data_IF_758218658378
#
_entry.id   IF_758218658378
#
_cell.length_a   1.000
_cell.length_b   1.000
_cell.length_c   1.000
_cell.angle_alpha   90.00
_cell.angle_beta   90.00
_cell.angle_gamma   90.00
#
_symmetry.space_group_name_H-M   'P 1'
#
loop_
_entity.id
_entity.type
_entity.pdbx_description
1 polymer ?
#
# COMPACT_ATOMS: atom_id res chain seq x y z
N UNK A 1 -13.60 -14.27 25.94
CA UNK A 1 -13.05 -13.84 25.05
C UNK A 1 -11.32 -13.73 25.35
N UNK A 2 -10.93 -13.34 26.38
CA UNK A 2 -9.40 -13.24 26.92
C UNK A 2 -8.48 -14.68 26.75
N UNK A 3 -9.68 -15.37 28.33
CA UNK A 3 -9.18 -16.44 27.95
C UNK A 3 -9.00 -17.87 27.36
N UNK A 4 -9.45 -17.28 26.09
CA UNK A 4 -9.47 -18.08 24.67
C UNK A 4 -8.21 -17.89 23.96
N UNK A 5 -7.61 -16.46 24.21
CA UNK A 5 -6.36 -15.91 23.96
C UNK A 5 -5.45 -16.70 24.44
N UNK A 6 -5.81 -16.66 25.86
CA UNK A 6 -4.33 -17.41 26.25
C UNK A 6 -4.57 -19.00 26.16
N UNK A 7 -5.19 -19.38 25.53
CA UNK A 7 -5.25 -21.05 25.10
C UNK A 7 -5.21 -20.78 23.97
N UNK A 8 -3.97 -20.51 23.26
CA UNK A 8 -4.17 -20.49 22.12
C UNK A 8 -2.70 -20.33 21.47
N UNK A 9 -2.07 -21.87 22.66
CA UNK A 9 -0.41 -21.30 22.52
C UNK A 9 0.26 -20.23 22.21
N UNK A 10 1.75 -20.43 22.00
CA UNK A 10 2.53 -19.40 21.48
C UNK A 10 2.27 -18.47 20.90
N UNK A 11 1.89 -19.24 19.60
CA UNK A 11 1.73 -18.75 18.33
C UNK A 11 0.22 -17.92 18.39
N UNK A 12 -0.47 -17.42 19.69
CA UNK A 12 -1.07 -16.53 19.52
C UNK A 12 -0.37 -14.93 19.66
N UNK A 13 0.54 -14.97 20.02
CA UNK A 13 1.21 -13.31 20.54
C UNK A 13 1.64 -13.03 19.46
N UNK A 14 2.44 -13.71 18.35
CA UNK A 14 2.49 -13.14 16.83
C UNK A 14 1.12 -13.03 15.98
N UNK A 15 0.23 -13.84 16.17
CA UNK A 15 -0.96 -13.32 15.39
C UNK A 15 -1.59 -12.11 16.42
N UNK A 16 -1.46 -11.68 17.31
CA UNK A 16 -1.93 -11.07 17.92
C UNK A 16 -1.12 -9.42 17.27
N UNK A 17 0.15 -9.83 17.41
CA UNK A 17 0.95 -8.75 17.15
C UNK A 17 0.95 -8.28 15.34
N UNK A 18 0.15 -9.71 14.59
CA UNK A 18 0.21 -8.86 13.17
C UNK A 18 -1.37 -7.83 13.03
N UNK A 19 -2.59 -8.86 13.86
CA UNK A 19 -3.45 -7.91 14.03
C UNK A 19 -3.43 -6.25 14.00
N UNK A 20 -2.56 -6.10 15.20
CA UNK A 20 -2.61 -4.62 15.67
C UNK A 20 -1.43 -3.69 14.66
N UNK A 21 -0.69 -4.55 14.02
CA UNK A 21 0.21 -3.90 13.06
C UNK A 21 -0.63 -3.55 11.48
N UNK A 22 -1.44 -4.50 11.46
CA UNK A 22 -2.42 -4.55 10.44
C UNK A 22 -3.04 -3.25 10.65
N UNK A 23 -4.11 -3.31 11.54
CA UNK A 23 -5.03 -2.41 12.02
C UNK A 23 -4.21 -0.91 12.00
N UNK A 24 -2.89 -0.85 12.53
CA UNK A 24 -2.54 0.35 12.74
C UNK A 24 -2.04 1.05 11.13
N UNK A 25 -1.76 0.05 10.34
CA UNK A 25 -1.48 0.53 8.81
C UNK A 25 -2.30 0.65 8.15
N UNK A 26 -3.54 -0.27 8.38
CA UNK A 26 -4.99 0.24 7.79
C UNK A 26 -5.69 1.60 8.03
N UNK A 27 -5.40 1.69 8.94
CA UNK A 27 -5.75 3.40 9.48
C UNK A 27 -4.76 4.32 9.12
N UNK A 28 -3.80 3.95 9.44
CA UNK A 28 -2.48 5.34 8.21
C UNK A 28 -2.84 5.95 6.99
N UNK A 29 -2.71 4.53 6.15
CA UNK A 29 -3.08 4.71 4.35
C UNK A 29 -4.27 4.65 4.25
N UNK A 30 -5.72 4.91 5.74
CA UNK A 30 -6.63 5.23 5.02
C UNK A 30 -6.91 6.74 5.43
N UNK A 31 -6.22 7.28 6.12
CA UNK A 31 -6.26 9.00 6.30
C UNK A 31 -5.51 9.33 5.15
N UNK A 32 -4.07 8.72 4.72
CA UNK A 32 -3.24 9.33 3.75
C UNK A 32 -3.87 9.10 1.76
N UNK A 33 -4.83 8.09 1.68
CA UNK A 33 -5.89 7.70 1.23
C UNK A 33 -6.95 8.94 0.40
N UNK A 34 -7.48 9.24 1.67
CA UNK A 34 -8.77 9.92 2.47
C UNK A 34 -7.91 11.54 1.80
N UNK A 35 -7.18 11.86 2.39
CA UNK A 35 -6.56 13.37 2.00
C UNK A 35 -6.22 13.50 1.09
N UNK A 36 -5.45 12.53 -0.09
CA UNK A 36 -5.06 12.81 -1.38
C UNK A 36 -6.42 12.59 -2.17
N UNK A 37 -7.57 12.37 -1.88
CA UNK A 37 -8.55 12.62 -2.20
C UNK A 37 -9.21 13.69 -2.34
N UNK A 38 -8.94 15.10 -1.12
CA UNK A 38 -9.26 16.05 -1.27
C UNK A 38 -8.85 17.02 -2.17
N UNK A 39 -7.84 16.18 -3.01
CA UNK A 39 -6.89 17.42 -3.97
C UNK A 39 -7.93 17.00 -5.28
N UNK A 40 -8.37 18.10 -6.00
CA UNK A 40 -8.97 17.80 -7.28
C UNK A 40 -7.81 17.89 -8.43
N UNK A 41 -7.38 16.88 -9.01
CA UNK A 41 -5.93 16.66 -9.47
C UNK A 41 -6.51 17.25 -10.44
N UNK A 42 -7.86 16.70 -11.30
CA UNK A 42 -8.68 17.27 -12.55
C UNK A 42 -7.86 18.70 -12.70
N UNK A 43 -9.07 19.60 -11.41
CA UNK A 43 -8.97 20.76 -11.81
C UNK A 43 -6.99 21.32 -11.61
N UNK A 44 -6.20 20.76 -10.98
CA UNK A 44 -4.68 20.89 -10.94
C UNK A 44 -4.21 20.83 -12.87
N UNK A 45 -4.36 19.55 -13.17
CA UNK A 45 -3.90 19.33 -14.13
C UNK A 45 -4.14 20.37 -15.49
N UNK A 46 -5.95 20.91 -15.44
CA UNK A 46 -6.06 22.29 -16.08
C UNK A 46 -5.41 23.42 -15.79
N UNK A 47 -5.90 23.75 -14.73
CA UNK A 47 -5.01 24.88 -14.14
C UNK A 47 -3.51 24.90 -14.71
N UNK A 48 -2.36 24.05 -14.42
CA UNK A 48 -1.24 24.14 -15.11
C UNK A 48 -1.14 24.03 -16.57
N UNK A 49 -2.32 23.23 -17.11
CA UNK A 49 -2.02 23.43 -19.00
C UNK A 49 -2.20 24.79 -19.36
N UNK A 50 -3.68 25.73 -18.75
CA UNK A 50 -3.96 27.10 -19.00
C UNK A 50 -2.59 27.69 -18.91
N UNK A 51 -2.00 27.81 -17.78
CA UNK A 51 -1.26 28.74 -17.59
C UNK A 51 0.63 27.86 -18.71
N UNK A 52 0.43 26.91 -18.74
CA UNK A 52 1.52 26.93 -20.04
C UNK A 52 0.96 27.22 -21.40
N UNK A 53 0.04 27.38 -21.84
CA UNK A 53 -0.88 27.62 -22.94
C UNK A 53 -0.34 29.47 -22.98
N UNK A 54 -0.61 29.71 -21.85
CA UNK A 54 -0.64 31.35 -21.90
C UNK A 54 1.26 31.91 -21.57
N UNK A 55 2.10 30.90 -21.58
CA UNK A 55 3.48 31.08 -21.38
C UNK A 55 3.76 31.29 -20.10
N UNK A 56 3.30 31.31 -18.98
CA UNK A 56 3.04 31.75 -17.55
C UNK A 56 3.20 30.35 -16.91
N UNK A 57 5.26 29.97 -16.97
CA UNK A 57 5.62 28.95 -16.22
C UNK A 57 5.74 28.79 -14.84
N UNK A 58 6.32 30.05 -14.08
CA UNK A 58 6.13 30.72 -13.00
C UNK A 58 4.97 30.74 -12.21
N UNK A 59 3.85 30.91 -12.78
CA UNK A 59 2.18 30.93 -12.49
C UNK A 59 1.95 29.52 -12.24
N UNK A 60 2.38 28.03 -13.08
CA UNK A 60 2.39 26.64 -12.96
C UNK A 60 3.06 25.99 -11.89
N UNK A 61 4.24 26.69 -11.90
CA UNK A 61 5.17 26.30 -10.85
C UNK A 61 4.43 26.34 -9.51
N UNK A 62 4.07 28.00 -9.03
CA UNK A 62 3.55 28.16 -7.87
C UNK A 62 1.84 27.37 -7.31
N UNK A 63 1.07 26.96 -8.92
CA UNK A 63 0.39 25.97 -8.44
C UNK A 63 0.54 24.98 -7.78
N UNK A 64 1.57 24.47 -8.45
CA UNK A 64 2.34 23.21 -8.27
C UNK A 64 2.68 22.81 -6.92
N UNK A 65 3.42 24.02 -6.44
CA UNK A 65 4.14 24.05 -4.73
C UNK A 65 2.75 24.27 -3.93
N UNK A 66 1.91 25.10 -4.42
CA UNK A 66 0.63 25.30 -3.32
C UNK A 66 -0.30 23.65 -3.21
N UNK A 67 0.18 23.21 -4.49
CA UNK A 67 -0.73 21.65 -4.37
C UNK A 67 0.24 20.60 -4.00
N UNK A 68 -0.14 19.90 -2.71
CA UNK A 68 0.04 18.81 -2.28
C UNK A 68 -0.05 17.76 -2.95
N UNK A 69 0.75 17.00 -3.03
CA UNK A 69 0.10 15.24 -3.71
C UNK A 69 1.33 14.72 -4.74
N UNK A 70 1.34 13.60 -5.57
CA UNK A 70 1.88 13.03 -6.33
C UNK A 70 1.86 13.63 -7.61
N UNK A 71 0.73 13.83 -7.88
CA UNK A 71 0.74 14.23 -9.27
C UNK A 71 1.24 15.14 -9.68
N UNK A 72 1.08 16.51 -8.34
CA UNK A 72 1.64 17.71 -8.36
C UNK A 72 3.15 17.94 -8.91
N UNK A 73 3.78 16.92 -7.46
CA UNK A 73 5.27 16.48 -7.41
C UNK A 73 5.92 16.30 -8.57
N UNK A 74 5.46 15.36 -9.07
CA UNK A 74 5.71 14.94 -10.84
C UNK A 74 5.77 16.08 -11.72
N UNK A 75 4.50 16.92 -12.09
CA UNK A 75 4.01 17.84 -12.79
C UNK A 75 5.36 19.38 -12.32
N UNK A 76 5.56 19.28 -11.25
CA UNK A 76 6.56 20.87 -10.65
C UNK A 76 8.08 19.98 -11.11
N UNK A 77 8.31 18.53 -11.24
CA UNK A 77 9.59 18.23 -11.75
C UNK A 77 9.94 18.43 -13.07
N UNK A 78 8.75 17.94 -13.75
CA UNK A 78 8.41 18.30 -15.05
C UNK A 78 8.77 19.62 -15.74
N UNK A 79 7.62 20.73 -15.09
CA UNK A 79 7.75 22.12 -14.89
C UNK A 79 9.03 22.93 -15.20
N UNK A 80 9.78 22.44 -13.60
CA UNK A 80 11.28 23.27 -13.62
C UNK A 80 12.66 22.50 -14.56
N UNK A 81 11.90 21.28 -15.42
CA UNK A 81 12.63 20.82 -16.16
C UNK A 81 12.61 21.81 -17.47
N UNK A 82 11.75 21.80 -18.10
CA UNK A 82 11.16 22.44 -19.26
C UNK A 82 11.48 24.35 -18.94
N UNK A 83 11.53 24.87 -17.91
CA UNK A 83 11.82 25.90 -17.57
C UNK A 83 13.56 25.97 -17.68
N UNK A 84 14.46 25.42 -17.48
CA UNK A 84 15.68 25.18 -17.51
C UNK A 84 16.53 24.90 -18.70
N UNK A 85 15.52 23.96 -19.27
CA UNK A 85 15.94 23.79 -21.00
C UNK A 85 15.39 24.66 -21.81
N UNK A 86 14.17 25.58 -21.53
CA UNK A 86 13.90 26.98 -22.32
C UNK A 86 15.07 27.45 -22.67
N UNK A 87 15.94 28.05 -21.29
CA UNK A 87 16.29 28.96 -21.21
C UNK A 87 17.68 28.65 -21.76
N UNK A 88 17.74 27.52 -22.17
CA UNK A 88 19.06 27.40 -23.53
C UNK A 88 18.57 26.94 -24.58
N UNK A 89 17.69 27.49 -25.12
CA UNK A 89 17.11 26.77 -26.13
C UNK A 89 17.44 25.55 -27.11
N UNK A 90 17.54 24.42 -26.13
CA UNK A 90 17.50 22.82 -26.91
C UNK A 90 16.19 22.93 -27.63
N UNK A 91 16.86 21.90 -28.55
CA UNK A 91 15.76 21.22 -29.44
C UNK A 91 14.91 20.33 -28.79
N UNK A 92 13.39 20.41 -29.66
CA UNK A 92 11.90 20.15 -28.86
C UNK A 92 12.45 18.74 -28.63
N UNK A 93 12.65 17.57 -29.63
CA UNK A 93 13.14 16.26 -29.43
C UNK A 93 14.11 16.42 -28.22
N UNK A 94 15.06 17.08 -27.68
CA UNK A 94 15.88 16.77 -26.84
C UNK A 94 14.77 17.07 -25.25
N UNK A 95 14.81 18.28 -25.20
CA UNK A 95 13.58 18.87 -24.42
C UNK A 95 12.28 17.35 -23.92
N UNK A 96 11.93 16.87 -25.03
CA UNK A 96 11.02 16.09 -24.64
C UNK A 96 11.58 14.81 -23.99
N UNK A 97 13.04 14.19 -24.32
CA UNK A 97 13.17 12.85 -24.06
C UNK A 97 13.99 13.46 -22.88
N UNK A 98 14.60 14.40 -22.13
CA UNK A 98 14.98 14.58 -20.78
C UNK A 98 13.83 15.37 -19.98
N UNK A 99 12.67 15.77 -20.01
CA UNK A 99 11.62 15.68 -19.00
C UNK A 99 10.82 14.91 -18.92
N UNK A 100 10.31 13.81 -20.14
CA UNK A 100 9.54 13.03 -19.60
C UNK A 100 10.18 11.92 -19.21
N UNK A 101 11.57 11.73 -19.04
CA UNK A 101 12.31 10.67 -18.41
C UNK A 101 12.94 11.31 -17.04
N UNK A 102 12.44 12.69 -16.26
CA UNK A 102 12.88 13.15 -15.20
C UNK A 102 11.06 13.25 -15.25
N UNK A 103 9.97 13.35 -16.02
CA UNK A 103 9.07 13.09 -15.16
C UNK A 103 8.76 11.22 -14.57
N UNK A 104 9.12 10.52 -15.41
CA UNK A 104 9.12 9.04 -14.98
C UNK A 104 10.10 8.63 -13.90
N UNK A 105 11.12 9.11 -13.93
CA UNK A 105 11.57 9.20 -12.57
C UNK A 105 11.01 9.82 -11.42
N UNK A 106 10.64 10.97 -11.28
CA UNK A 106 9.79 11.38 -10.38
C UNK A 106 8.36 10.27 -9.87
N UNK A 107 7.55 9.70 -11.28
CA UNK A 107 6.82 9.20 -10.72
C UNK A 107 6.52 8.26 -9.95
N UNK A 108 8.11 7.25 -10.52
CA UNK A 108 8.49 5.89 -9.84
C UNK A 108 8.61 6.17 -8.06
N UNK A 109 9.43 7.67 -8.05
CA UNK A 109 9.55 7.83 -6.50
C UNK A 109 8.26 8.26 -5.48
N UNK A 110 7.03 9.33 -6.34
CA UNK A 110 6.24 9.39 -5.52
C UNK A 110 5.21 8.27 -5.46
N UNK A 111 5.44 7.18 -6.90
CA UNK A 111 4.72 5.90 -6.41
C UNK A 111 4.96 4.87 -5.54
N UNK A 112 6.66 5.17 -5.43
CA UNK A 112 7.19 4.60 -4.02
C UNK A 112 5.88 5.35 -2.23
N UNK A 113 5.98 6.40 -2.67
CA UNK A 113 5.48 6.87 -1.36
C UNK A 113 4.29 6.76 -1.04
N UNK A 114 2.97 6.42 -1.79
CA UNK A 114 2.17 6.33 -2.81
C UNK A 114 1.78 4.39 -1.83
N UNK A 115 2.62 3.82 -2.03
CA UNK A 115 2.67 2.63 -2.09
C UNK A 115 3.23 2.03 -0.59
N UNK A 116 3.87 2.86 -0.06
CA UNK A 116 4.59 2.69 0.98
C UNK A 116 3.45 2.00 2.21
N UNK A 117 4.44 1.00 3.09
CA UNK A 117 3.67 0.06 4.14
C UNK A 117 2.58 -0.86 3.40
N UNK A 118 2.23 -1.10 2.06
CA UNK A 118 1.06 -1.55 1.46
C UNK A 118 1.95 -3.45 1.62
N UNK A 119 2.79 -3.08 1.08
CA UNK A 119 3.85 -4.74 1.72
C UNK A 119 3.82 -5.16 2.82
N UNK A 120 3.70 -4.35 3.87
CA UNK A 120 3.13 -4.75 5.33
C UNK A 120 1.73 -5.56 5.24
N UNK A 121 1.00 -5.30 4.69
CA UNK A 121 -0.58 -6.05 4.39
C UNK A 121 -0.51 -7.08 4.02
N UNK A 122 0.70 -6.88 2.60
CA UNK A 122 1.07 -7.93 2.01
C UNK A 122 1.16 -9.11 2.60
N UNK A 123 2.66 -9.20 3.47
CA UNK A 123 2.67 -10.06 3.93
C UNK A 123 2.25 -10.66 5.15
N UNK A 124 1.17 -9.88 6.26
CA UNK A 124 0.42 -10.09 7.04
C UNK A 124 -0.74 -11.18 6.38
N UNK A 125 -0.74 -10.86 5.44
CA UNK A 125 -2.31 -11.48 4.92
C UNK A 125 -1.47 -12.78 4.66
N UNK A 126 -0.50 -12.87 4.23
CA UNK A 126 0.16 -14.48 3.64
C UNK A 126 0.91 -14.99 4.79
N UNK A 127 1.32 -14.30 6.01
CA UNK A 127 1.78 -14.95 6.85
C UNK A 127 0.95 -15.17 7.96
N UNK A 128 -0.47 -14.51 8.49
CA UNK A 128 -1.36 -14.86 9.16
C UNK A 128 -2.00 -16.32 9.43
N UNK A 129 -2.11 -16.70 7.63
CA UNK A 129 -2.58 -18.12 7.33
C UNK A 129 -1.87 -19.00 7.72
N UNK A 130 -0.46 -18.98 7.82
CA UNK A 130 -0.04 -19.69 7.87
C UNK A 130 1.08 -20.01 9.50
N UNK A 131 0.89 -19.18 10.23
CA UNK A 131 1.01 -18.96 11.45
C UNK A 131 -0.10 -19.52 12.06
N UNK A 132 -1.51 -19.47 11.62
CA UNK A 132 -2.63 -20.01 12.16
C UNK A 132 -2.67 -21.56 11.92
N UNK A 133 -1.88 -22.01 10.86
CA UNK A 133 -1.77 -23.60 10.31
C UNK A 133 -0.98 -24.15 10.80
N UNK A 134 0.45 -23.29 11.92
CA UNK A 134 1.28 -23.87 12.55
C UNK A 134 1.01 -24.35 13.85
N UNK A 135 -0.30 -22.95 14.55
CA UNK A 135 -1.10 -23.08 15.80
C UNK A 135 -1.57 -24.51 16.00
N UNK A 136 -2.20 -24.84 14.84
CA UNK A 136 -3.01 -26.45 14.67
C UNK A 136 -1.74 -27.16 14.72
N UNK A 137 -1.17 -27.37 13.72
CA UNK A 137 -0.08 -28.72 13.79
C UNK A 137 0.69 -28.53 14.98
N UNK A 138 1.04 -27.61 15.66
CA UNK A 138 1.47 -27.58 16.90
C UNK A 138 0.41 -28.62 18.17
N UNK A 139 -0.33 -27.68 18.21
CA UNK A 139 -1.33 -28.48 19.55
C UNK A 139 -1.97 -29.20 18.94
N UNK A 140 -1.89 -30.06 17.24
CA UNK A 140 -2.53 -31.66 17.75
C UNK A 140 -1.15 -32.52 17.60
N UNK A 141 0.35 -31.80 18.05
CA UNK A 141 1.59 -32.94 18.04
C UNK A 141 1.07 -32.97 19.59
N UNK A 142 1.04 -31.54 20.27
CA UNK A 142 1.12 -31.89 21.82
C UNK A 142 -0.21 -32.90 22.37
N UNK A 143 -1.57 -32.67 21.77
CA UNK A 143 -2.51 -33.26 21.79
C UNK A 143 -2.23 -34.42 22.20
N UNK A 144 -1.85 -35.29 21.39
CA UNK A 144 -1.22 -36.77 20.94
C UNK A 144 -0.44 -37.20 21.72
N UNK A 145 0.96 -36.21 21.76
CA UNK A 145 1.82 -36.58 22.84
C UNK A 145 1.47 -36.79 23.90
N UNK A 146 0.26 -36.19 24.86
CA UNK A 146 -0.52 -36.34 26.00
C UNK A 146 -1.45 -37.45 25.99
N UNK A 147 -1.73 -37.65 25.40
CA UNK A 147 -2.78 -39.39 24.72
C UNK A 147 -1.43 -40.43 25.12
N UNK A 148 -0.44 -40.49 24.61
CA UNK A 148 0.60 -41.22 24.56
C UNK A 148 0.99 -41.70 26.01
N UNK A 149 1.48 -40.37 26.85
CA UNK A 149 1.79 -40.74 28.00
C UNK A 149 0.89 -40.79 28.86
N UNK A 150 -0.76 -40.27 29.07
CA UNK A 150 -1.35 -40.79 29.62
C UNK A 150 -2.08 -42.18 29.81
N UNK A 151 -1.37 -43.00 28.63
CA UNK A 151 -1.90 -44.39 28.20
C UNK A 151 -3.64 -44.65 28.30
N UNK A 152 -3.97 -45.89 27.93
CA UNK A 152 -5.60 -46.10 27.54
C UNK A 152 -6.39 -46.20 28.76
N UNK A 153 -5.99 -44.98 29.47
CA UNK A 153 -7.48 -44.89 31.32
C UNK A 153 -8.15 -43.83 30.45
N UNK A 154 -9.26 -44.80 30.39
CA UNK A 154 -10.79 -43.97 29.86
C UNK A 154 -11.16 -42.67 30.52
N UNK A 155 -10.96 -41.83 30.30
CA UNK A 155 -10.77 -40.27 30.37
C UNK A 155 -9.88 -39.97 29.52
N UNK A 156 -8.92 -39.82 28.55
CA UNK A 156 -7.91 -39.20 27.79
C UNK A 156 -8.88 -38.51 26.27
N UNK A 157 -9.41 -39.21 25.79
CA UNK A 157 -10.00 -38.46 24.53
C UNK A 157 -10.78 -36.67 24.95
N UNK A 158 -11.27 -36.87 26.07
CA UNK A 158 -11.81 -35.37 26.07
C UNK A 158 -10.68 -34.16 26.54
N UNK A 159 -9.44 -34.91 27.06
CA UNK A 159 -8.30 -33.75 26.92
C UNK A 159 -7.77 -33.40 25.66
N UNK A 160 -7.62 -34.30 24.85
CA UNK A 160 -7.02 -34.91 23.46
C UNK A 160 -8.39 -33.90 22.67
N UNK A 161 -9.49 -33.79 22.87
CA UNK A 161 -10.49 -32.96 21.87
C UNK A 161 -10.35 -31.40 22.04
N UNK A 162 -10.17 -31.51 24.11
CA UNK A 162 -9.91 -30.00 23.57
C UNK A 162 -8.63 -29.52 23.44
N UNK A 163 -7.41 -29.91 23.36
CA UNK A 163 -6.40 -29.64 22.68
C UNK A 163 -6.38 -29.63 21.15
N UNK A 164 -7.22 -30.18 20.71
CA UNK A 164 -7.39 -30.10 19.13
C UNK A 164 -8.51 -29.03 18.97
N UNK A 165 -9.22 -28.69 20.02
CA UNK A 165 -10.47 -27.43 19.82
C UNK A 165 -9.64 -26.32 19.86
N UNK A 166 -8.56 -26.20 20.88
CA UNK A 166 -7.94 -25.57 21.44
C UNK A 166 -6.92 -24.23 19.53
N UNK A 167 -6.38 -25.56 19.54
CA UNK A 167 -5.22 -25.45 17.90
C UNK A 167 -5.97 -25.02 16.78
N UNK A 168 -7.86 -25.65 16.14
CA UNK A 168 -8.61 -24.77 15.48
C UNK A 168 -9.14 -23.38 15.58
N UNK A 169 -9.18 -22.79 16.79
CA UNK A 169 -9.13 -21.61 17.63
C UNK A 169 -7.98 -20.61 16.93
N UNK A 170 -6.75 -21.17 17.17
CA UNK A 170 -5.70 -20.63 16.39
C UNK A 170 -5.72 -19.91 14.65
N UNK A 171 -6.16 -21.21 14.33
CA UNK A 171 -6.23 -21.20 12.75
C UNK A 171 -7.38 -20.33 12.39
N UNK A 172 -8.77 -20.20 12.92
CA UNK A 172 -9.63 -19.23 12.90
C UNK A 172 -9.33 -17.91 13.00
N UNK A 173 -8.32 -17.52 14.22
CA UNK A 173 -7.63 -16.33 14.42
C UNK A 173 -6.81 -15.83 13.15
N UNK A 174 -6.30 -16.77 13.15
CA UNK A 174 -4.87 -16.19 11.40
C UNK A 174 -6.20 -15.94 10.12
N UNK A 175 -6.87 -16.49 9.85
CA UNK A 175 -7.62 -16.37 8.79
C UNK A 175 -8.23 -14.91 9.05
N UNK A 176 -8.98 -14.76 10.17
CA UNK A 176 -9.77 -13.38 10.49
C UNK A 176 -8.85 -11.89 10.24
N UNK A 177 -7.59 -12.53 10.57
CA UNK A 177 -6.65 -11.52 10.57
C UNK A 177 -6.05 -11.15 9.57
N UNK A 178 -5.53 -12.15 8.63
CA UNK A 178 -5.56 -12.15 7.20
C UNK A 178 -6.58 -11.55 6.15
N UNK A 179 -7.92 -11.70 6.85
CA UNK A 179 -8.87 -11.10 6.19
C UNK A 179 -9.20 -9.68 6.09
N UNK A 180 -8.93 -9.15 7.33
CA UNK A 180 -8.56 -7.96 8.04
C UNK A 180 -7.22 -6.88 7.07
N UNK A 181 -6.43 -7.93 6.83
CA UNK A 181 -5.32 -6.85 6.27
C UNK A 181 -5.24 -7.22 4.95
N UNK A 182 -5.75 -8.00 3.89
CA UNK A 182 -6.15 -8.57 2.78
C UNK A 182 -7.45 -7.64 1.78
N UNK A 183 -8.72 -7.36 2.40
CA UNK A 183 -9.65 -6.65 1.97
C UNK A 183 -9.02 -5.38 1.64
N UNK A 184 -8.75 -4.33 2.91
CA UNK A 184 -8.25 -3.19 2.72
C UNK A 184 -7.12 -2.83 1.91
N UNK A 185 -6.14 -3.46 1.84
CA UNK A 185 -4.91 -3.73 0.68
C UNK A 185 -5.20 -3.72 -0.53
N UNK A 186 -6.65 -4.86 -1.07
CA UNK A 186 -6.74 -4.93 -2.77
C UNK A 186 -7.45 -3.46 -2.91
N UNK A 187 -8.48 -3.05 -1.54
CA UNK A 187 -9.09 -1.33 -1.85
C UNK A 187 -7.98 -0.17 -2.63
N UNK A 188 -6.97 -0.17 -0.96
CA UNK A 188 -5.85 0.67 -1.43
C UNK A 188 -4.71 0.41 -2.48
N UNK A 189 -4.75 -1.04 -3.26
CA UNK A 189 -4.00 -1.12 -4.93
C UNK A 189 -4.45 -0.57 -5.69
N UNK A 190 -6.50 -0.31 -5.76
CA UNK A 190 -6.89 0.07 -6.63
C UNK A 190 -6.79 1.52 -6.96
N UNK A 191 -7.02 2.21 -5.29
CA UNK A 191 -6.78 3.80 -5.50
C UNK A 191 -5.29 4.51 -5.83
N UNK A 192 -4.15 3.57 -5.41
CA UNK A 192 -2.72 3.42 -6.16
C UNK A 192 -2.89 3.24 -7.67
N UNK A 193 -3.39 2.22 -8.49
CA UNK A 193 -3.52 2.45 -9.70
C UNK A 193 -4.34 3.48 -10.30
N UNK A 194 -5.07 3.86 -9.59
CA UNK A 194 -6.09 5.50 -10.21
C UNK A 194 -4.96 6.50 -9.74
N UNK A 195 -4.12 6.81 -9.21
CA UNK A 195 -2.91 7.99 -9.02
C UNK A 195 -2.04 7.14 -9.92
N UNK A 196 -1.48 5.92 -10.34
CA UNK A 196 -0.59 6.01 -11.52
C UNK A 196 -1.26 6.36 -12.62
N UNK A 197 -2.11 6.04 -13.49
CA UNK A 197 -2.80 6.32 -14.11
C UNK A 197 -3.10 7.76 -14.52
N UNK A 198 -3.53 8.39 -13.44
CA UNK A 198 -3.76 9.96 -13.46
C UNK A 198 -2.55 10.67 -13.26
N UNK A 199 -0.99 10.38 -13.28
CA UNK A 199 0.19 10.61 -13.49
C UNK A 199 0.91 10.48 -15.01
N UNK A 200 0.35 9.01 -15.15
CA UNK A 200 0.50 9.04 -16.66
C UNK A 200 0.21 9.53 -18.03
N UNK A 201 -1.22 10.05 -17.64
CA UNK A 201 -1.76 10.86 -18.49
C UNK A 201 -1.45 12.23 -18.09
N UNK A 202 -1.35 12.79 -16.90
CA UNK A 202 -0.40 14.04 -17.00
C UNK A 202 1.12 13.71 -17.54
N UNK A 203 1.85 13.19 -17.55
CA UNK A 203 2.66 13.11 -18.11
C UNK A 203 3.04 13.29 -19.80
N UNK A 204 2.09 12.23 -20.16
CA UNK A 204 1.25 12.31 -21.78
C UNK A 204 0.76 13.65 -22.38
N UNK A 205 0.45 14.22 -21.28
CA UNK A 205 -0.79 15.79 -22.12
C UNK A 205 0.70 16.83 -21.94
N UNK A 206 2.08 16.65 -20.99
CA UNK A 206 2.94 17.39 -20.80
C UNK A 206 3.58 17.33 -21.85
N UNK A 207 4.16 16.31 -22.38
CA UNK A 207 5.33 15.85 -23.37
C UNK A 207 4.45 15.91 -24.38
N UNK A 208 2.81 16.00 -25.03
CA UNK A 208 2.41 16.65 -25.95
C UNK A 208 2.18 17.62 -26.47
N UNK A 209 2.60 18.65 -24.96
CA UNK A 209 2.12 19.77 -25.10
C UNK A 209 3.70 20.85 -26.03
N UNK A 210 4.86 19.69 -25.52
CA UNK A 210 6.07 20.46 -25.65
C UNK A 210 6.50 20.08 -27.31
N UNK A 211 5.63 19.17 -27.84
CA UNK A 211 5.65 18.73 -29.29
C UNK A 211 4.46 20.09 -30.23
N UNK A 212 3.97 20.33 -29.45
CA UNK A 212 3.04 21.47 -30.32
C UNK A 212 3.18 22.52 -30.34
N UNK A 213 4.01 23.10 -29.09
CA UNK A 213 4.22 24.01 -28.89
C UNK A 213 5.54 25.15 -28.91
N UNK A 214 6.74 24.48 -29.59
CA UNK A 214 7.91 24.41 -29.59
C UNK A 214 8.50 24.44 -31.15
#
# INVERSE_FOLDING_TARGET
>A
MLEHILKGGPIMVPLVLCSLVSLAVVYDRWQAFRENRRIDTRSLRSKVLVHLREGNISAAISECETARGPIASVLLAGLRSYEHLKGKDEASDTMRLVVGQVMEDYSAQAMSVVNKRLDVLTTIGTAAPLLGMTGTVTGMIASFAGLAEAGSIGGSGGAVANGIAEAMVTTAVGLIVALFAVIPQSVFNRWSDEIELEIEESNAEFVEFILTHH
#
